data_IF_401155648465
#
_entry.id   IF_401155648465
#
_cell.length_a   1.000
_cell.length_b   1.000
_cell.length_c   1.000
_cell.angle_alpha   90.00
_cell.angle_beta   90.00
_cell.angle_gamma   90.00
#
_symmetry.space_group_name_H-M   'P 1'
#
loop_
_entity.id
_entity.type
_entity.pdbx_description
1 polymer ?
#
# COMPACT_ATOMS: atom_id res chain seq x y z
N UNK A 1 -16.44 -1.25 23.94
CA UNK A 1 -15.76 -1.21 22.83
C UNK A 1 -14.56 -0.18 23.05
N UNK A 2 -14.96 0.71 23.79
CA UNK A 2 -13.96 1.74 24.08
C UNK A 2 -12.32 1.39 24.32
N UNK A 3 -12.09 0.58 25.42
CA UNK A 3 -10.79 0.07 25.51
C UNK A 3 -9.81 -0.13 24.89
N UNK A 4 -10.02 -1.12 23.69
CA UNK A 4 -9.74 -1.64 22.64
C UNK A 4 -9.28 -0.60 21.42
N UNK A 5 -9.95 0.42 21.11
CA UNK A 5 -9.57 1.57 19.96
C UNK A 5 -8.47 2.69 20.73
N UNK A 6 -8.41 2.67 22.08
CA UNK A 6 -7.54 3.64 22.52
C UNK A 6 -6.35 3.29 22.44
N UNK A 7 -6.03 2.18 23.14
CA UNK A 7 -4.66 2.19 22.87
C UNK A 7 -3.99 1.33 20.82
N UNK A 8 -4.92 1.06 20.52
CA UNK A 8 -4.56 0.52 18.96
C UNK A 8 -4.56 2.09 18.16
N UNK A 9 -5.21 2.80 18.49
CA UNK A 9 -5.20 4.49 17.82
C UNK A 9 -4.11 4.35 17.78
N UNK A 10 -3.52 4.94 19.10
CA UNK A 10 -2.14 5.23 18.94
C UNK A 10 -1.14 4.95 18.31
N UNK A 11 -1.19 3.21 18.62
CA UNK A 11 -0.54 2.88 17.74
C UNK A 11 -0.10 2.74 16.14
N UNK A 12 -1.69 2.62 15.31
CA UNK A 12 -2.24 2.69 14.41
C UNK A 12 -1.87 4.33 14.08
N UNK A 13 -2.25 5.23 14.34
CA UNK A 13 -2.12 6.83 14.17
C UNK A 13 -0.49 6.86 13.87
N UNK A 14 0.28 6.77 14.95
CA UNK A 14 1.85 6.64 14.97
C UNK A 14 2.50 6.22 13.75
N UNK A 15 1.64 4.67 12.32
CA UNK A 15 2.40 4.40 11.62
C UNK A 15 1.59 5.29 10.21
N UNK A 16 0.36 5.45 10.25
CA UNK A 16 -0.38 5.68 9.46
C UNK A 16 -0.86 7.57 9.28
N UNK A 17 -0.81 8.25 10.28
CA UNK A 17 -1.20 9.65 10.35
C UNK A 17 -0.50 10.09 9.13
N UNK A 18 -0.28 11.17 8.18
CA UNK A 18 0.84 11.93 7.99
C UNK A 18 -0.13 13.24 7.61
N UNK A 19 -0.17 14.10 8.36
CA UNK A 19 -0.98 15.08 7.98
C UNK A 19 -0.40 16.15 7.13
N UNK A 20 1.12 16.09 6.75
CA UNK A 20 1.70 16.87 5.89
C UNK A 20 1.27 16.54 4.28
N UNK A 21 1.02 14.84 4.43
CA UNK A 21 0.59 14.42 3.26
C UNK A 21 -0.93 14.35 2.89
N UNK A 22 -1.25 15.46 3.93
CA UNK A 22 -3.45 14.99 4.01
C UNK A 22 -4.00 14.01 4.46
N UNK A 23 -2.90 12.99 5.04
CA UNK A 23 -3.35 11.58 5.61
C UNK A 23 -3.92 11.38 7.31
N UNK A 24 -5.19 10.59 7.18
CA UNK A 24 -5.55 10.69 8.31
C UNK A 24 -6.28 9.36 8.42
N UNK A 25 -5.82 8.97 9.86
CA UNK A 25 -6.47 7.40 10.59
C UNK A 25 -7.75 8.27 10.78
N UNK A 26 -8.66 7.06 10.71
CA UNK A 26 -10.47 7.74 11.13
C UNK A 26 -11.24 6.26 11.80
N UNK A 27 -11.18 6.69 13.12
CA UNK A 27 -12.25 5.58 13.61
C UNK A 27 -14.05 5.80 13.18
N UNK A 28 -14.91 5.47 12.30
CA UNK A 28 -16.08 5.35 11.67
C UNK A 28 -16.83 5.41 12.79
N UNK A 29 -17.84 6.30 13.07
CA UNK A 29 -19.02 5.99 13.92
C UNK A 29 -20.09 6.20 12.49
N UNK A 30 -20.04 6.45 11.32
CA UNK A 30 -20.85 6.50 10.02
C UNK A 30 -20.14 5.60 8.83
N UNK A 31 -21.33 5.08 7.81
CA UNK A 31 -20.86 4.31 6.76
C UNK A 31 -19.68 5.47 5.88
N UNK A 32 -18.64 4.50 5.08
CA UNK A 32 -17.58 5.36 4.14
C UNK A 32 -18.86 5.86 3.16
N UNK A 33 -17.99 7.24 2.39
CA UNK A 33 -18.59 7.48 1.19
C UNK A 33 -18.85 6.10 0.05
N UNK A 34 -17.77 5.36 0.27
CA UNK A 34 -17.58 4.21 -0.98
C UNK A 34 -19.13 3.51 -0.28
N UNK A 35 -19.67 3.20 0.65
CA UNK A 35 -20.52 2.58 1.28
C UNK A 35 -21.81 3.10 0.86
N UNK A 36 -21.89 4.50 1.26
CA UNK A 36 -23.74 5.53 0.87
C UNK A 36 -23.57 5.30 -0.88
N UNK A 37 -22.63 5.31 -1.67
CA UNK A 37 -22.32 5.62 -3.11
C UNK A 37 -23.20 4.24 -3.52
N UNK A 38 -23.16 3.06 -3.30
CA UNK A 38 -23.66 1.69 -3.21
C UNK A 38 -24.86 1.19 -3.17
N UNK A 39 -25.46 1.59 -2.29
CA UNK A 39 -26.63 0.65 -1.51
C UNK A 39 -26.28 -0.77 -0.91
N UNK A 40 -25.21 -0.33 -0.78
CA UNK A 40 -24.48 -2.01 -0.20
C UNK A 40 -23.82 -2.24 0.81
N UNK A 41 -25.13 -2.60 1.69
CA UNK A 41 -24.92 -3.23 3.31
C UNK A 41 -24.98 -2.32 4.02
N UNK A 42 -25.92 -2.49 4.95
CA UNK A 42 -25.69 -1.50 6.51
C UNK A 42 -24.52 -1.43 7.19
N UNK A 43 -23.13 -2.21 6.57
CA UNK A 43 -21.84 -2.60 6.95
C UNK A 43 -21.22 -1.26 7.17
N UNK A 44 -20.31 -1.51 8.07
CA UNK A 44 -19.37 -0.32 7.80
C UNK A 44 -17.86 -0.83 8.87
N UNK A 45 -16.86 -0.92 7.87
CA UNK A 45 -15.46 -0.62 8.87
C UNK A 45 -15.11 0.00 9.71
N UNK A 46 -14.88 -0.90 11.36
CA UNK A 46 -14.54 0.16 12.54
C UNK A 46 -13.78 1.07 12.20
N UNK A 47 -12.50 1.52 11.40
CA UNK A 47 -11.79 1.85 11.08
C UNK A 47 -10.75 2.11 9.53
N UNK A 48 -10.77 3.37 9.09
CA UNK A 48 -10.17 3.76 7.75
C UNK A 48 -9.18 4.78 7.93
N UNK A 49 -8.46 4.57 6.47
CA UNK A 49 -6.68 5.75 6.79
C UNK A 49 -7.62 6.36 5.29
N UNK A 50 -7.46 7.51 5.31
CA UNK A 50 -7.73 8.18 4.24
C UNK A 50 -6.84 9.43 4.15
N UNK A 51 -6.44 9.56 1.90
CA UNK A 51 -6.33 10.87 1.94
C UNK A 51 -6.77 12.05 1.74
N UNK A 52 -7.03 13.20 2.31
CA UNK A 52 -7.70 14.04 1.53
C UNK A 52 -7.10 14.88 0.80
N UNK A 53 -7.87 15.68 -0.05
CA UNK A 53 -7.28 16.59 -1.00
C UNK A 53 -8.25 17.89 -0.87
N UNK A 54 -7.21 19.21 -0.06
CA UNK A 54 -8.32 19.88 0.56
C UNK A 54 -9.29 19.88 1.51
N UNK A 55 -10.44 20.03 1.14
CA UNK A 55 -11.93 20.00 2.37
C UNK A 55 -12.62 18.67 1.84
N UNK A 56 -12.11 17.67 1.18
CA UNK A 56 -12.89 17.15 0.48
C UNK A 56 -12.10 15.52 0.46
N UNK A 57 -12.59 14.50 1.28
CA UNK A 57 -11.88 12.95 1.34
C UNK A 57 -11.51 12.69 0.02
N UNK A 58 -10.50 12.28 -0.52
CA UNK A 58 -10.11 11.72 -2.18
C UNK A 58 -9.86 10.36 -2.21
N UNK A 59 -9.22 9.42 -1.09
CA UNK A 59 -9.53 8.35 -1.50
C UNK A 59 -8.70 7.47 -0.25
N UNK A 60 -9.38 6.46 0.04
CA UNK A 60 -9.34 5.32 1.40
C UNK A 60 -8.17 4.64 0.45
N UNK A 61 -6.87 4.41 1.61
CA UNK A 61 -5.78 3.53 1.81
C UNK A 61 -6.15 2.09 2.66
N UNK A 62 -6.40 2.72 3.43
CA UNK A 62 -6.64 1.42 4.18
C UNK A 62 -7.96 1.08 4.96
N UNK A 63 -8.21 0.01 5.70
CA UNK A 63 -9.68 -0.56 6.33
C UNK A 63 -9.43 -1.19 7.52
N UNK A 64 -9.44 -1.30 8.41
CA UNK A 64 -9.63 -2.20 10.06
C UNK A 64 -11.06 -2.15 10.51
N UNK A 65 -10.76 -3.69 10.85
CA UNK A 65 -11.80 -4.22 11.95
C UNK A 65 -11.38 -4.56 13.29
N UNK A 66 -11.89 -4.19 14.25
CA UNK A 66 -11.43 -4.18 15.60
C UNK A 66 -12.25 -5.32 16.82
N UNK A 67 -11.56 -6.29 17.29
CA UNK A 67 -12.49 -6.85 17.85
C UNK A 67 -12.04 -7.27 19.37
N UNK A 68 -12.46 -7.71 20.46
CA UNK A 68 -12.52 -7.48 21.58
C UNK A 68 -10.95 -9.11 21.95
N UNK A 69 -10.45 -8.90 22.39
CA UNK A 69 -9.74 -10.41 23.01
C UNK A 69 -10.88 -11.38 23.54
N UNK A 70 -11.59 -10.81 24.25
CA UNK A 70 -12.93 -12.05 24.41
C UNK A 70 -13.24 -13.21 23.07
N UNK A 71 -12.87 -12.51 22.19
CA UNK A 71 -13.45 -13.33 21.32
C UNK A 71 -12.15 -14.05 20.10
N UNK A 72 -11.18 -14.09 20.95
CA UNK A 72 -10.00 -14.40 20.33
C UNK A 72 -9.98 -16.26 20.30
N UNK A 73 -11.01 -16.55 20.34
CA UNK A 73 -11.39 -18.44 20.43
C UNK A 73 -12.62 -18.59 19.21
N UNK A 74 -13.35 -17.52 18.94
CA UNK A 74 -14.38 -17.42 18.62
C UNK A 74 -13.42 -16.95 16.87
N UNK A 75 -13.79 -18.28 16.24
CA UNK A 75 -13.17 -18.04 14.74
C UNK A 75 -13.70 -18.29 13.87
N UNK A 76 -15.84 -18.30 14.05
CA UNK A 76 -16.09 -17.44 12.89
C UNK A 76 -16.34 -16.18 13.22
N UNK A 77 -16.42 -15.90 14.47
CA UNK A 77 -16.59 -14.07 14.23
C UNK A 77 -15.51 -13.52 13.78
N UNK A 78 -14.06 -13.92 14.15
CA UNK A 78 -12.77 -12.96 13.19
C UNK A 78 -12.63 -13.52 12.22
N UNK A 79 -13.29 -14.70 11.50
CA UNK A 79 -13.22 -14.46 10.12
C UNK A 79 -14.18 -14.00 9.58
N UNK A 80 -15.26 -14.20 10.00
CA UNK A 80 -16.25 -12.92 9.27
C UNK A 80 -16.12 -11.47 9.24
N UNK A 81 -15.56 -11.28 10.75
CA UNK A 81 -14.74 -9.54 10.36
C UNK A 81 -13.38 -9.37 9.15
N UNK A 82 -12.62 -10.61 9.14
CA UNK A 82 -11.58 -10.64 7.91
C UNK A 82 -11.99 -10.30 6.41
N UNK A 83 -13.45 -10.75 6.25
CA UNK A 83 -13.79 -10.95 5.22
C UNK A 83 -14.67 -9.61 4.77
N UNK A 84 -14.93 -9.57 5.91
CA UNK A 84 -16.12 -7.89 6.36
C UNK A 84 -14.83 -7.24 4.80
N UNK A 85 -13.41 -6.87 5.72
CA UNK A 85 -12.49 -6.30 5.84
C UNK A 85 -12.43 -5.83 4.23
N UNK A 86 -12.27 -7.35 3.70
CA UNK A 86 -11.52 -7.44 2.43
C UNK A 86 -12.46 -7.28 1.46
N UNK A 87 -14.35 -7.16 1.68
CA UNK A 87 -15.28 -6.63 1.02
C UNK A 87 -14.46 -4.95 0.28
N UNK A 88 -14.63 -4.13 1.69
CA UNK A 88 -14.55 -2.82 1.60
C UNK A 88 -13.53 -2.50 0.71
N UNK A 89 -11.87 -3.43 1.14
CA UNK A 89 -10.59 -3.33 0.42
C UNK A 89 -11.07 -3.67 -0.74
N UNK A 90 -11.43 -4.50 -1.66
CA UNK A 90 -12.15 -4.92 -2.35
C UNK A 90 -12.99 -4.08 -3.60
N UNK A 91 -13.67 -3.24 -2.90
CA UNK A 91 -14.60 -2.54 -3.54
C UNK A 91 -13.99 -1.28 -4.10
N UNK A 92 -12.98 -0.64 -2.70
CA UNK A 92 -12.29 0.70 -2.86
C UNK A 92 -11.16 0.21 -3.98
N UNK A 93 -10.67 -0.57 -4.01
CA UNK A 93 -9.75 -1.32 -5.38
C UNK A 93 -10.21 -1.35 -6.61
N UNK A 94 -11.44 -1.68 -6.92
CA UNK A 94 -12.58 -1.62 -8.22
C UNK A 94 -12.66 -0.12 -8.14
N UNK A 95 -12.77 0.53 -7.37
CA UNK A 95 -13.09 2.04 -7.70
C UNK A 95 -12.20 2.98 -7.67
N UNK A 96 -10.61 2.87 -7.39
CA UNK A 96 -9.79 3.73 -7.14
C UNK A 96 -8.38 3.93 -7.76
N UNK A 97 -8.74 2.65 -8.50
CA UNK A 97 -7.67 2.03 -9.19
C UNK A 97 -5.67 1.58 -9.22
N UNK A 98 -6.30 1.18 -7.47
CA UNK A 98 -4.87 1.67 -6.67
C UNK A 98 -4.42 0.31 -7.12
N UNK A 99 -2.87 -0.07 -7.28
CA UNK A 99 -2.60 -1.39 -7.53
C UNK A 99 -2.98 -2.43 -6.24
N UNK A 100 -2.71 -1.92 -4.83
CA UNK A 100 -3.22 -3.01 -3.88
C UNK A 100 -4.09 -1.63 -3.00
N UNK A 101 -4.78 -2.18 -1.92
CA UNK A 101 -5.05 -1.82 -0.20
C UNK A 101 -4.50 -2.36 0.75
N UNK A 102 -4.43 -1.60 1.74
CA UNK A 102 -4.30 -2.11 2.80
C UNK A 102 -5.41 -3.09 3.47
N UNK A 103 -5.04 -3.76 4.16
CA UNK A 103 -6.36 -4.56 4.87
C UNK A 103 -5.24 -4.52 6.71
N UNK A 104 -6.58 -4.31 7.95
CA UNK A 104 -6.16 -4.24 9.33
C UNK A 104 -6.97 -5.15 9.98
N UNK A 105 -6.46 -6.21 10.55
CA UNK A 105 -7.54 -6.45 11.25
C UNK A 105 -6.55 -6.71 12.89
N UNK A 106 -7.56 -6.31 13.75
CA UNK A 106 -7.32 -6.02 15.34
C UNK A 106 -7.99 -6.56 16.19
N UNK A 107 -7.12 -7.87 17.42
CA UNK A 107 -7.85 -8.48 18.14
C UNK A 107 -7.08 -8.61 19.25
N UNK A 108 -7.63 -7.84 20.13
CA UNK A 108 -7.58 -7.36 21.30
C UNK A 108 -6.35 -6.70 21.21
N UNK A 109 -5.06 -7.00 21.26
CA UNK A 109 -3.73 -5.97 21.67
C UNK A 109 -2.74 -6.84 20.32
N UNK A 110 -3.30 -7.71 19.68
CA UNK A 110 -2.48 -7.73 17.95
C UNK A 110 -3.35 -7.52 17.00
N UNK A 111 -2.31 -7.16 16.53
CA UNK A 111 -2.34 -6.39 14.99
C UNK A 111 -2.32 -7.47 13.59
N UNK A 112 -3.04 -7.64 12.84
CA UNK A 112 -2.55 -8.69 11.66
C UNK A 112 -2.80 -7.54 10.48
N UNK A 113 -1.62 -7.02 9.54
CA UNK A 113 -1.67 -6.27 8.31
C UNK A 113 -1.40 -7.28 7.25
N UNK A 114 -2.68 -6.93 6.54
CA UNK A 114 -2.69 -7.63 4.97
C UNK A 114 -2.44 -6.63 3.96
N UNK A 115 -1.91 -7.12 2.71
CA UNK A 115 -2.20 -6.23 1.67
C UNK A 115 -3.16 -6.94 0.50
N UNK A 116 -4.42 -6.40 0.12
CA UNK A 116 -5.00 -6.93 -1.10
C UNK A 116 -5.30 -6.30 -2.16
N UNK A 117 -4.75 -6.81 -3.40
CA UNK A 117 -4.41 -7.10 -4.81
C UNK A 117 -4.95 -7.57 -5.67
N UNK A 118 -4.78 -7.25 -6.92
CA UNK A 118 -5.51 -7.87 -7.98
C UNK A 118 -4.00 -8.17 -9.06
N UNK A 119 -3.40 -9.33 -8.60
CA UNK A 119 -2.24 -9.85 -9.67
C UNK A 119 -2.63 -9.84 -11.38
N UNK A 120 -4.15 -10.57 -11.54
CA UNK A 120 -4.60 -10.67 -12.76
C UNK A 120 -6.05 -10.42 -12.54
N UNK A 121 -6.60 -10.10 -13.85
CA UNK A 121 -8.10 -10.00 -14.03
C UNK A 121 -9.29 -11.18 -12.97
N UNK A 122 -10.15 -10.45 -12.27
CA UNK A 122 -10.57 -11.07 -11.57
C UNK A 122 -9.99 -12.02 -9.99
N UNK A 123 -8.67 -12.05 -10.16
CA UNK A 123 -8.20 -12.62 -8.73
C UNK A 123 -7.69 -11.46 -8.25
N UNK A 124 -8.67 -11.55 -6.52
CA UNK A 124 -8.14 -10.84 -5.76
C UNK A 124 -7.52 -11.63 -4.58
N UNK A 125 -6.14 -11.33 -4.39
CA UNK A 125 -5.32 -11.88 -3.31
C UNK A 125 -5.21 -11.16 -2.05
N UNK A 126 -5.27 -11.38 -0.81
CA UNK A 126 -5.15 -10.90 0.50
C UNK A 126 -3.68 -12.01 0.81
N UNK A 127 -2.53 -10.67 0.74
CA UNK A 127 -1.48 -10.99 1.37
C UNK A 127 -1.23 -10.97 2.96
N UNK A 128 -0.91 -11.53 4.37
CA UNK A 128 -0.46 -11.50 5.30
C UNK A 128 0.85 -10.64 5.17
N UNK A 129 0.87 -9.44 5.58
CA UNK A 129 2.18 -8.82 5.76
C UNK A 129 3.21 -9.02 7.40
N UNK A 130 2.45 -8.47 7.97
CA UNK A 130 2.80 -8.95 9.38
C UNK A 130 1.68 -8.71 10.32
N UNK A 131 2.08 -9.68 11.57
CA UNK A 131 1.86 -9.82 12.46
C UNK A 131 2.20 -9.05 13.91
N UNK A 132 1.97 -8.19 15.08
CA UNK A 132 2.49 -7.29 15.84
C UNK A 132 1.30 -7.15 16.59
N UNK A 133 2.03 -7.50 18.04
CA UNK A 133 1.52 -7.40 19.96
C UNK A 133 1.88 -6.25 19.71
N UNK A 134 0.83 -4.72 19.92
CA UNK A 134 0.81 -3.67 20.75
C UNK A 134 1.18 -4.32 22.20
N UNK A 135 2.61 -3.75 22.66
CA UNK A 135 2.98 -4.04 24.11
C UNK A 135 2.04 -3.70 25.30
N UNK A 136 1.66 -4.39 26.34
CA UNK A 136 1.11 -3.95 27.29
C UNK A 136 1.58 -3.25 28.76
N UNK A 137 3.00 -3.23 28.25
CA UNK A 137 3.74 -3.14 29.19
C UNK A 137 5.09 -2.86 28.80
N UNK A 138 5.97 -1.59 29.64
CA UNK A 138 7.25 -1.23 28.93
C UNK A 138 8.18 -2.44 29.21
N UNK A 139 8.03 -3.73 29.79
CA UNK A 139 8.59 -4.72 29.87
C UNK A 139 8.50 -5.53 28.53
N UNK A 140 7.45 -5.31 27.82
CA UNK A 140 7.21 -5.96 26.44
C UNK A 140 7.81 -5.43 25.27
N UNK A 141 8.17 -4.25 25.56
CA UNK A 141 8.76 -3.26 24.48
C UNK A 141 9.72 -3.72 23.82
N UNK A 142 10.72 -4.53 24.38
CA UNK A 142 11.84 -5.01 23.70
C UNK A 142 11.53 -5.86 22.21
N UNK A 143 10.17 -6.66 22.69
CA UNK A 143 9.26 -7.58 21.84
C UNK A 143 8.53 -6.82 20.40
N UNK A 144 8.48 -5.71 20.98
CA UNK A 144 8.26 -4.37 19.49
C UNK A 144 9.21 -4.16 18.85
N UNK A 145 10.59 -4.17 19.50
CA UNK A 145 11.64 -3.95 19.04
C UNK A 145 12.46 -4.69 18.24
N UNK A 146 11.84 -6.10 18.39
CA UNK A 146 12.09 -7.41 17.49
C UNK A 146 11.14 -7.24 16.17
N UNK A 147 10.33 -6.61 16.29
CA UNK A 147 9.06 -6.44 15.25
C UNK A 147 9.42 -5.13 14.04
N UNK A 148 10.12 -3.94 14.60
CA UNK A 148 10.81 -3.30 13.19
C UNK A 148 11.13 -3.18 12.06
N UNK A 149 11.66 -4.53 11.68
CA UNK A 149 11.68 -5.09 10.42
C UNK A 149 10.13 -5.42 9.50
N UNK A 150 9.66 -6.07 10.35
CA UNK A 150 7.65 -6.62 10.33
C UNK A 150 6.78 -5.09 9.97
N UNK A 151 7.69 -3.63 11.05
CA UNK A 151 6.68 -2.56 10.50
C UNK A 151 7.39 -2.19 9.42
N UNK A 152 8.37 -1.97 9.02
CA UNK A 152 8.84 -1.30 8.03
C UNK A 152 8.35 -1.78 6.90
N UNK A 153 8.33 -3.06 7.08
CA UNK A 153 7.46 -4.01 5.81
C UNK A 153 6.16 -3.55 5.42
N UNK A 154 5.15 -3.07 6.17
CA UNK A 154 4.19 -2.69 6.86
C UNK A 154 4.08 -1.37 5.98
N UNK A 155 5.15 -0.07 6.44
CA UNK A 155 5.24 0.99 6.46
C UNK A 155 5.66 1.47 4.53
N UNK A 156 6.30 0.50 3.33
CA UNK A 156 6.64 0.10 2.33
C UNK A 156 5.93 0.14 1.94
N UNK A 157 4.96 -1.04 2.23
CA UNK A 157 3.80 -1.19 1.37
C UNK A 157 2.74 -0.44 1.84
N UNK A 158 2.62 0.51 2.58
CA UNK A 158 1.52 1.95 2.64
C UNK A 158 2.20 3.19 1.53
N UNK A 159 3.40 3.06 1.47
CA UNK A 159 3.88 4.26 0.51
C UNK A 159 3.81 3.71 -1.28
N UNK A 160 3.97 2.07 -0.97
CA UNK A 160 3.23 1.52 -2.15
C UNK A 160 1.73 1.61 -2.87
N UNK A 161 0.60 1.62 -1.75
CA UNK A 161 -0.44 2.12 -1.96
C UNK A 161 -0.57 3.66 -2.86
N UNK A 162 0.38 4.23 -1.48
CA UNK A 162 -0.29 5.57 -2.15
C UNK A 162 0.67 6.32 -3.03
N UNK A 163 1.39 5.71 -3.97
CA UNK A 163 2.19 5.82 -5.09
C UNK A 163 1.61 5.48 -6.33
N UNK A 164 1.18 3.90 -6.60
CA UNK A 164 0.99 2.75 -7.83
C UNK A 164 -0.43 3.18 -7.81
N UNK A 165 -0.88 3.25 -8.59
CA UNK A 165 -2.17 3.50 -9.70
C UNK A 165 -2.35 2.58 -10.93
N UNK A 166 -2.84 1.80 -10.81
CA UNK A 166 -3.16 0.77 -11.73
C UNK A 166 -3.49 1.59 -13.34
N UNK A 167 -2.69 1.53 -14.05
CA UNK A 167 -2.75 2.21 -16.15
C UNK A 167 -3.97 1.61 -16.44
N UNK A 168 -5.05 2.19 -16.55
CA UNK A 168 -6.15 1.71 -17.33
C UNK A 168 -6.26 1.49 -18.82
N UNK A 169 -6.92 0.36 -18.81
CA UNK A 169 -6.87 -0.55 -20.15
C UNK A 169 -6.88 -0.04 -21.28
N UNK A 170 -7.32 1.50 -21.07
CA UNK A 170 -7.92 2.18 -22.47
C UNK A 170 -6.28 3.16 -22.50
N UNK A 171 -4.84 2.11 -22.80
CA UNK A 171 -4.03 2.81 -23.44
C UNK A 171 -4.02 1.85 -24.67
N UNK A 172 -3.94 2.20 -25.97
CA UNK A 172 -3.86 1.23 -27.15
C UNK A 172 -2.32 0.75 -26.59
N UNK A 173 -1.62 -0.27 -27.06
CA UNK A 173 -0.49 -0.62 -26.87
C UNK A 173 0.51 -0.09 -27.76
N UNK A 174 1.45 0.77 -27.22
CA UNK A 174 3.14 1.08 -27.54
C UNK A 174 3.39 0.56 -26.98
N UNK A 175 4.25 -0.63 -27.61
CA UNK A 175 5.44 -1.53 -26.58
C UNK A 175 6.67 -0.16 -26.54
N UNK A 176 7.00 -0.32 -25.08
CA UNK A 176 8.23 0.37 -24.61
C UNK A 176 9.27 -0.56 -25.13
N UNK A 177 10.24 -0.27 -26.15
CA UNK A 177 11.44 -0.99 -26.55
C UNK A 177 12.43 -0.25 -25.09
N UNK A 178 12.37 -1.59 -24.48
CA UNK A 178 13.73 -1.30 -23.68
C UNK A 178 15.46 -1.34 -24.46
N UNK A 179 15.63 0.08 -24.29
CA UNK A 179 17.27 0.18 -24.92
C UNK A 179 17.58 0.27 -23.91
N UNK A 180 18.77 -0.46 -23.68
CA UNK A 180 19.59 -0.48 -22.93
C UNK A 180 20.64 0.07 -23.25
N UNK A 181 20.76 1.77 -23.17
CA UNK A 181 21.67 2.40 -22.98
C UNK A 181 22.99 1.79 -22.89
N UNK A 182 24.48 1.90 -23.62
CA UNK A 182 25.74 1.24 -23.00
C UNK A 182 26.52 2.46 -23.32
N UNK A 183 26.90 3.11 -21.77
CA UNK A 183 27.73 3.61 -21.94
C UNK A 183 27.94 4.05 -20.71
N UNK A 184 29.70 3.69 -20.99
CA UNK A 184 30.99 3.91 -20.46
C UNK A 184 32.09 3.47 -20.23
N UNK A 185 32.57 3.59 -21.15
CA UNK A 185 34.43 3.02 -21.49
C UNK A 185 34.70 4.41 -22.04
N UNK A 186 35.85 5.12 -21.99
CA UNK A 186 36.44 6.26 -22.18
C UNK A 186 37.94 5.62 -23.13
N UNK A 187 38.10 5.92 -24.16
CA UNK A 187 39.00 5.74 -24.50
C UNK A 187 39.87 7.11 -24.89
N UNK A 188 40.98 7.01 -25.03
CA UNK A 188 42.19 8.39 -24.82
C UNK A 188 42.78 9.00 -26.45
N UNK A 189 42.28 10.53 -26.25
CA UNK A 189 43.12 10.93 -27.21
C UNK A 189 44.36 10.78 -27.62
N UNK A 190 45.11 11.05 -28.22
CA UNK A 190 45.22 12.47 -29.47
C UNK A 190 47.01 12.21 -30.29
N UNK A 191 46.74 12.14 -31.92
CA UNK A 191 47.69 13.13 -32.34
C UNK A 191 47.39 13.52 -33.94
N UNK A 192 47.31 14.25 -33.90
CA UNK A 192 46.70 14.70 -35.80
C UNK A 192 48.23 15.40 -36.08
N UNK A 193 49.03 14.72 -37.32
CA UNK A 193 50.00 15.73 -37.96
C UNK A 193 49.42 15.51 -39.82
N UNK A 194 49.96 16.73 -40.68
CA UNK A 194 48.79 16.58 -41.53
C UNK A 194 49.22 16.75 -43.21
N UNK A 195 48.15 16.90 -43.63
CA UNK A 195 47.98 16.69 -45.28
C UNK A 195 49.40 17.29 -46.23
N UNK A 196 49.78 16.11 -47.27
CA UNK A 196 50.34 16.66 -48.67
C UNK A 196 49.26 15.89 -49.53
N UNK A 197 48.90 16.51 -50.87
CA UNK A 197 48.29 15.90 -52.03
C UNK A 197 49.06 15.03 -52.70
N UNK A 198 48.32 14.32 -53.92
CA UNK A 198 48.81 14.46 -55.29
C UNK A 198 48.06 13.05 -55.49
N UNK A 199 47.25 13.09 -56.86
CA UNK A 199 47.23 13.07 -58.31
C UNK A 199 47.61 11.50 -58.94
N UNK A 200 46.64 11.50 -60.12
CA UNK A 200 46.52 10.70 -61.31
C UNK A 200 46.74 9.06 -61.46
N UNK A 201 45.12 8.82 -61.71
CA UNK A 201 45.01 7.91 -63.01
C UNK A 201 45.87 5.96 -63.09
N UNK A 202 45.02 5.48 -63.54
CA UNK A 202 44.99 4.14 -64.78
C UNK A 202 45.83 3.16 -64.06
N UNK A 203 45.06 1.84 -64.57
CA UNK A 203 45.51 0.40 -64.64
C UNK A 203 46.75 -0.29 -64.40
N UNK A 204 46.75 -1.44 -64.16
CA UNK A 204 45.94 -2.86 -64.48
C UNK A 204 45.89 -3.99 -63.24
#
# INVERSE_FOLDING_TARGET
MELCSRFIDLFLAGLFDDPDNSIYLRWLDETTLEAKAKEASSSRPDLSVTKSLGVKWATTLAYDEAKSAMYSDDHFIICKDLIKVASFCKDALDDQLFEGILAVQTIGRTVVFYLLTLPSQSIYTMIPLAIIKVPDSINDLPGLVYKVPDILKVLDASVFVQHTRRRSSIAVLQPCQWQISNSYFPSPRTARGPAISNFTTIDE
#
